data_IF_604270580153
#
_entry.id   IF_604270580153
#
_cell.length_a   1.000
_cell.length_b   1.000
_cell.length_c   1.000
_cell.angle_alpha   90.00
_cell.angle_beta   90.00
_cell.angle_gamma   90.00
#
_symmetry.space_group_name_H-M   'P 1'
#
loop_
_entity.id
_entity.type
_entity.pdbx_description
1 polymer ?
#
# COMPACT_ATOMS: atom_id res chain seq x y z
N UNK A 1 -17.10 25.70 -17.20
CA UNK A 1 -15.66 25.12 -17.49
C UNK A 1 -14.95 25.72 -16.32
N UNK A 2 -14.46 25.14 -15.34
CA UNK A 2 -13.47 25.40 -14.38
C UNK A 2 -12.24 24.50 -14.78
N UNK A 3 -11.52 25.46 -15.27
CA UNK A 3 -10.03 24.84 -15.56
C UNK A 3 -9.30 24.60 -14.41
N UNK A 4 -8.85 23.27 -13.82
CA UNK A 4 -8.12 22.80 -12.80
C UNK A 4 -6.91 23.33 -12.55
N UNK A 5 -5.91 23.85 -11.80
CA UNK A 5 -4.82 24.19 -11.65
C UNK A 5 -3.84 22.98 -11.60
N UNK A 6 -2.96 23.03 -13.03
CA UNK A 6 -2.28 21.90 -13.15
C UNK A 6 -1.64 20.82 -12.00
N UNK A 7 -2.10 19.57 -12.21
CA UNK A 7 -1.47 18.49 -11.40
C UNK A 7 -0.61 17.94 -11.37
N UNK A 8 0.93 18.68 -11.39
CA UNK A 8 1.97 18.17 -11.46
C UNK A 8 2.21 17.44 -10.14
N UNK A 9 2.36 16.06 -9.83
CA UNK A 9 2.42 15.88 -8.77
C UNK A 9 4.51 16.24 -8.97
N UNK A 10 4.80 16.69 -7.50
CA UNK A 10 6.18 16.76 -7.01
C UNK A 10 6.55 15.50 -6.91
N UNK A 11 7.47 15.30 -7.42
CA UNK A 11 8.06 14.02 -7.05
C UNK A 11 8.87 14.34 -6.14
N UNK A 12 7.91 13.44 -4.94
CA UNK A 12 8.05 13.23 -3.56
C UNK A 12 8.76 11.66 -3.68
N UNK A 13 9.68 11.02 -3.06
CA UNK A 13 10.54 9.77 -3.30
C UNK A 13 9.18 8.78 -2.49
N UNK A 14 8.98 8.47 -3.70
CA UNK A 14 7.57 7.49 -3.82
C UNK A 14 7.64 6.64 -4.78
N UNK A 15 7.59 4.87 -4.62
CA UNK A 15 7.82 3.99 -5.67
C UNK A 15 6.69 4.45 -7.02
N UNK A 16 7.58 3.95 -8.07
CA UNK A 16 7.35 4.42 -9.56
C UNK A 16 6.09 3.79 -9.64
N UNK A 17 5.31 2.92 -9.01
CA UNK A 17 4.05 2.08 -9.33
C UNK A 17 3.00 3.08 -8.05
N UNK A 18 3.14 3.37 -6.61
CA UNK A 18 2.44 4.65 -5.96
C UNK A 18 2.40 6.09 -6.40
N UNK A 19 3.63 6.10 -7.37
CA UNK A 19 3.01 7.34 -8.06
C UNK A 19 1.89 7.34 -9.58
N UNK A 20 1.97 6.64 -10.02
CA UNK A 20 1.32 6.11 -11.23
C UNK A 20 0.02 5.91 -10.61
N UNK A 21 -0.39 5.04 -9.40
CA UNK A 21 -1.76 4.97 -9.04
C UNK A 21 -2.56 6.24 -8.47
N UNK A 22 -1.51 7.28 -8.16
CA UNK A 22 -1.81 8.38 -8.18
C UNK A 22 -2.10 9.24 -8.33
N UNK A 23 -1.03 9.62 -9.95
CA UNK A 23 -1.83 9.48 -10.95
C UNK A 23 -3.08 9.57 -11.70
N UNK A 24 -3.02 8.48 -11.77
CA UNK A 24 -4.28 7.45 -12.91
C UNK A 24 -5.79 7.85 -12.45
N UNK A 25 -5.35 7.65 -10.83
CA UNK A 25 -7.10 7.88 -10.02
C UNK A 25 -7.18 9.38 -9.93
N UNK A 26 -6.85 10.14 -9.95
CA UNK A 26 -6.65 11.76 -9.86
C UNK A 26 -7.00 12.13 -11.44
N UNK A 27 -6.17 11.66 -12.74
CA UNK A 27 -6.81 11.72 -14.19
C UNK A 27 -8.13 11.27 -14.29
N UNK A 28 -8.56 10.05 -13.93
CA UNK A 28 -9.68 9.22 -14.03
C UNK A 28 -10.82 10.79 -13.52
N UNK A 29 -10.38 11.02 -12.25
CA UNK A 29 -11.32 11.88 -11.63
C UNK A 29 -11.87 13.43 -12.22
N UNK A 30 -10.77 13.65 -13.70
CA UNK A 30 -10.82 14.66 -14.26
C UNK A 30 -11.74 14.58 -14.90
N UNK A 31 -12.24 13.55 -15.79
CA UNK A 31 -13.95 13.66 -16.12
C UNK A 31 -14.83 13.63 -15.75
N UNK A 32 -15.80 14.33 -16.09
CA UNK A 32 -17.07 14.89 -15.39
C UNK A 32 -17.99 13.56 -15.70
N UNK A 33 -17.92 12.38 -15.78
CA UNK A 33 -18.83 10.85 -15.71
C UNK A 33 -18.16 10.42 -14.79
N UNK A 34 -16.78 11.10 -14.38
CA UNK A 34 -15.62 9.75 -13.39
C UNK A 34 -15.62 10.08 -11.86
N UNK A 35 -15.88 11.92 -11.69
CA UNK A 35 -16.00 12.58 -10.54
C UNK A 35 -16.26 12.35 -9.47
N UNK A 36 -16.10 11.15 -8.87
CA UNK A 36 -16.85 11.17 -7.48
C UNK A 36 -16.90 12.16 -6.54
N UNK A 37 -15.61 12.93 -6.86
CA UNK A 37 -15.50 14.07 -6.00
C UNK A 37 -16.22 15.55 -6.13
N UNK A 38 -17.77 15.85 -7.28
CA UNK A 38 -18.25 16.49 -7.99
C UNK A 38 -18.82 17.27 -6.59
N UNK A 39 -19.55 16.61 -5.73
CA UNK A 39 -20.08 17.50 -4.55
C UNK A 39 -18.87 17.71 -3.61
N UNK A 40 -17.89 18.21 -3.56
CA UNK A 40 -17.21 18.23 -2.39
C UNK A 40 -16.49 19.89 -3.05
N UNK A 41 -16.90 21.11 -2.05
CA UNK A 41 -16.34 22.39 -2.42
C UNK A 41 -14.95 22.20 -2.74
N UNK A 42 -14.50 23.13 -3.66
CA UNK A 42 -13.22 23.02 -4.07
C UNK A 42 -12.22 23.34 -3.24
N UNK A 43 -12.62 24.25 -2.11
CA UNK A 43 -11.70 24.39 -0.71
C UNK A 43 -11.84 23.01 -0.23
N UNK A 44 -12.07 22.12 0.20
CA UNK A 44 -12.00 21.09 0.88
C UNK A 44 -11.68 20.04 -0.19
N UNK A 45 -11.53 20.00 -1.67
CA UNK A 45 -10.59 19.04 -2.49
C UNK A 45 -9.25 18.92 -2.31
N UNK A 46 -8.61 20.68 -1.91
CA UNK A 46 -7.49 19.90 -1.90
C UNK A 46 -6.88 19.37 -1.03
N UNK A 47 -7.65 19.57 0.76
CA UNK A 47 -7.31 18.45 1.53
C UNK A 47 -7.52 16.69 1.31
N UNK A 48 -9.23 16.82 0.85
CA UNK A 48 -9.52 15.22 0.53
C UNK A 48 -8.23 14.62 -0.53
N UNK A 49 -7.58 15.76 -1.46
CA UNK A 49 -6.66 15.26 -2.53
C UNK A 49 -5.32 14.96 -1.92
N UNK A 50 -4.47 15.16 -1.20
CA UNK A 50 -3.66 15.24 0.03
C UNK A 50 -3.68 14.29 1.16
N UNK A 51 -4.93 13.60 1.57
CA UNK A 51 -5.19 12.51 2.34
C UNK A 51 -5.33 11.18 1.37
N UNK A 52 -5.78 10.96 0.12
CA UNK A 52 -5.83 10.41 -0.78
C UNK A 52 -4.48 10.09 -1.69
N UNK A 53 -3.65 11.16 -1.65
CA UNK A 53 -2.06 11.04 -1.82
C UNK A 53 -1.64 10.58 -0.92
N UNK A 54 -1.67 10.67 0.19
CA UNK A 54 -0.96 10.24 1.16
C UNK A 54 -1.18 8.80 1.94
N UNK A 55 -2.25 7.94 1.51
CA UNK A 55 -3.54 7.05 1.59
C UNK A 55 -2.32 6.16 0.87
N UNK A 56 -1.61 6.58 -0.12
CA UNK A 56 -1.39 5.77 -1.50
C UNK A 56 -0.27 5.44 -0.94
N UNK A 57 0.64 6.72 -0.35
CA UNK A 57 1.95 6.53 0.10
C UNK A 57 1.97 5.31 1.24
N UNK A 58 1.23 5.53 1.85
CA UNK A 58 1.27 4.99 3.22
C UNK A 58 0.93 3.01 2.64
N UNK A 59 0.82 2.39 1.60
CA UNK A 59 0.71 1.44 1.01
C UNK A 59 2.37 0.78 0.74
N UNK A 60 3.00 1.43 1.05
CA UNK A 60 4.37 1.08 -0.22
C UNK A 60 5.59 0.26 0.85
N UNK A 61 5.51 -0.56 0.36
CA UNK A 61 6.01 -1.60 1.03
C UNK A 61 7.86 -1.42 1.39
N UNK A 62 8.38 -0.33 0.84
CA UNK A 62 9.51 0.31 0.78
C UNK A 62 9.71 0.60 2.35
N UNK A 63 8.30 1.62 2.68
CA UNK A 63 8.24 1.88 4.13
C UNK A 63 7.72 1.07 4.86
N UNK A 64 7.47 0.25 5.18
CA UNK A 64 7.48 -0.59 5.80
C UNK A 64 8.00 -1.12 7.43
N UNK A 65 9.34 -1.42 7.20
CA UNK A 65 10.19 -1.73 8.03
C UNK A 65 10.42 -0.13 8.92
N UNK A 66 10.36 1.00 8.31
CA UNK A 66 10.82 2.17 8.67
C UNK A 66 9.54 2.25 10.01
N UNK A 67 8.49 2.31 9.15
CA UNK A 67 6.91 2.17 10.32
C UNK A 67 6.65 1.35 11.13
N UNK A 68 7.25 0.11 11.46
CA UNK A 68 7.07 -0.89 12.37
C UNK A 68 8.49 -0.50 13.14
N UNK A 69 9.41 -0.02 13.07
CA UNK A 69 10.45 0.83 13.88
C UNK A 69 9.86 1.97 14.52
N UNK A 70 9.59 2.71 13.81
CA UNK A 70 8.64 3.87 14.60
C UNK A 70 7.85 3.77 15.70
N UNK A 71 6.62 2.47 15.22
CA UNK A 71 5.73 2.09 16.10
C UNK A 71 6.21 1.58 17.29
N UNK A 72 7.18 0.48 17.12
CA UNK A 72 7.85 0.34 18.44
C UNK A 72 8.38 1.30 19.46
N UNK A 73 8.93 1.86 18.88
CA UNK A 73 10.31 3.07 19.47
C UNK A 73 8.84 3.85 20.23
N UNK A 74 7.66 4.60 19.64
CA UNK A 74 6.56 4.92 20.29
C UNK A 74 5.76 4.24 21.16
N UNK A 75 5.60 2.64 21.35
CA UNK A 75 5.33 2.00 22.27
C UNK A 75 5.76 1.72 23.72
N UNK A 76 7.48 1.63 22.69
CA UNK A 76 8.44 1.77 24.40
C UNK A 76 8.59 3.31 24.50
N UNK A 77 8.69 4.06 24.37
CA UNK A 77 8.58 5.60 25.00
C UNK A 77 7.20 6.21 25.87
N UNK A 78 6.16 5.46 25.46
CA UNK A 78 4.83 5.18 26.23
C UNK A 78 4.87 4.61 26.84
N UNK A 79 4.75 4.72 27.93
CA UNK A 79 4.27 3.40 29.01
C UNK A 79 2.33 3.93 29.15
N UNK A 80 1.69 2.68 28.39
CA UNK A 80 0.34 2.38 27.97
C UNK A 80 -0.32 2.15 29.63
N UNK A 81 0.13 3.40 30.38
CA UNK A 81 -0.20 2.58 31.75
C UNK A 81 -1.61 3.93 32.49
N UNK A 82 -2.35 4.81 31.33
CA UNK A 82 -3.11 5.53 32.40
C UNK A 82 -4.17 6.11 31.02
N UNK A 83 -4.28 6.22 29.91
CA UNK A 83 -4.92 6.38 28.85
C UNK A 83 -4.77 6.21 27.51
N UNK A 84 -5.43 5.08 26.78
CA UNK A 84 -4.51 3.98 25.91
C UNK A 84 -4.26 4.82 24.18
N UNK A 85 -3.26 3.79 23.75
CA UNK A 85 -2.73 4.02 22.38
C UNK A 85 -3.42 5.06 21.61
N UNK A 86 -4.84 5.35 21.54
CA UNK A 86 -5.26 6.02 20.44
C UNK A 86 -5.46 7.87 20.82
N UNK A 87 -4.82 7.92 22.06
CA UNK A 87 -4.67 9.43 22.29
C UNK A 87 -3.06 9.94 22.13
N UNK A 88 -2.56 9.03 21.87
CA UNK A 88 -1.20 9.55 22.13
C UNK A 88 -0.68 9.29 20.54
N UNK A 89 -1.41 8.56 19.44
CA UNK A 89 -0.82 8.63 17.74
C UNK A 89 -1.36 9.77 17.10
N UNK A 90 -0.81 10.44 16.48
CA UNK A 90 -1.23 11.54 16.11
C UNK A 90 -2.52 10.86 14.54
N UNK A 91 -3.76 11.27 14.38
CA UNK A 91 -4.61 10.77 13.71
C UNK A 91 -4.16 10.48 12.35
N UNK A 92 -2.94 11.12 11.33
CA UNK A 92 -3.08 10.70 9.82
C UNK A 92 -1.78 9.89 10.13
N UNK A 93 -0.94 9.63 11.48
CA UNK A 93 -0.07 8.29 11.76
C UNK A 93 -0.60 7.24 11.72
N UNK A 94 -1.76 7.19 12.76
CA UNK A 94 -3.30 6.12 12.58
C UNK A 94 -3.65 5.81 11.56
N UNK A 95 -4.64 6.61 10.39
CA UNK A 95 -4.89 6.52 9.76
C UNK A 95 -4.02 5.58 8.35
N UNK A 96 -2.99 5.96 8.26
CA UNK A 96 -1.92 5.72 7.47
C UNK A 96 -1.20 3.91 8.10
N UNK A 97 -0.87 3.85 8.99
CA UNK A 97 -0.61 3.06 9.99
C UNK A 97 -2.18 1.59 9.84
N UNK A 98 -2.70 1.80 9.87
CA UNK A 98 -4.47 0.68 9.63
C UNK A 98 -4.71 0.63 8.15
N UNK A 99 -4.35 1.09 7.40
CA UNK A 99 -4.54 1.26 6.00
C UNK A 99 -3.65 -0.20 5.70
N UNK A 100 -2.26 0.52 6.18
CA UNK A 100 -1.11 -0.31 5.60
C UNK A 100 -1.36 -2.10 6.42
N UNK A 101 -1.53 -1.81 7.60
CA UNK A 101 -2.45 -3.02 8.38
C UNK A 101 -3.09 -4.13 7.25
N UNK A 102 -4.58 -3.02 6.95
CA UNK A 102 -5.51 -3.46 6.15
C UNK A 102 -5.13 -4.22 4.50
N UNK A 103 -3.59 -3.63 3.89
CA UNK A 103 -3.72 -4.09 2.56
C UNK A 103 -2.78 -5.54 2.96
N UNK A 104 -2.11 -5.60 3.84
CA UNK A 104 -0.78 -6.75 4.28
C UNK A 104 -1.32 -7.75 5.45
N UNK A 105 -3.00 -7.60 5.44
CA UNK A 105 -3.85 -8.66 6.35
C UNK A 105 -4.44 -10.06 5.86
N UNK A 106 -3.84 -10.14 4.67
CA UNK A 106 -4.37 -11.80 4.18
C UNK A 106 -4.16 -12.56 5.45
N UNK A 107 -2.70 -13.07 5.91
CA UNK A 107 -2.33 -14.31 6.71
C UNK A 107 -3.41 -14.09 7.96
N UNK A 108 -3.94 -12.72 8.49
CA UNK A 108 -5.19 -13.13 9.02
C UNK A 108 -6.56 -13.24 9.04
N UNK A 109 -6.85 -14.05 7.84
CA UNK A 109 -8.14 -14.26 7.50
C UNK A 109 -8.21 -15.83 7.92
N UNK A 110 -9.43 -16.15 7.94
CA UNK A 110 -9.12 -18.03 7.79
C UNK A 110 -8.75 -18.55 7.36
N UNK A 111 -8.50 -19.64 7.29
CA UNK A 111 -6.87 -20.59 6.43
C UNK A 111 -7.40 -20.51 4.84
N UNK A 112 -9.05 -20.89 4.81
CA UNK A 112 -9.31 -21.14 2.93
C UNK A 112 -9.49 -19.61 2.44
N UNK A 113 -9.23 -18.86 2.82
CA UNK A 113 -9.19 -17.32 1.86
C UNK A 113 -7.98 -17.04 2.21
N UNK A 114 -6.97 -17.37 3.07
CA UNK A 114 -5.52 -16.80 3.46
C UNK A 114 -4.92 -17.64 2.43
N UNK A 115 -5.04 -18.98 2.26
CA UNK A 115 -4.43 -20.04 1.17
C UNK A 115 -5.23 -19.39 -0.07
N UNK A 116 -6.28 -18.82 -0.62
CA UNK A 116 -6.62 -18.40 -2.31
C UNK A 116 -5.80 -17.06 -2.06
N UNK A 117 -5.91 -16.37 -1.22
CA UNK A 117 -4.78 -14.99 -1.14
C UNK A 117 -2.96 -15.13 -1.72
N UNK A 118 -2.75 -15.99 -0.83
CA UNK A 118 -1.39 -16.52 -1.18
C UNK A 118 -1.40 -17.25 -2.58
N UNK A 119 -2.12 -17.97 -3.02
CA UNK A 119 -1.87 -18.63 -4.46
C UNK A 119 -1.77 -17.71 -5.56
N UNK A 120 -2.56 -16.62 -5.06
CA UNK A 120 -3.02 -15.93 -6.32
C UNK A 120 -1.75 -14.97 -6.39
N UNK A 121 -1.35 -14.07 -4.99
CA UNK A 121 0.22 -13.10 -5.00
C UNK A 121 1.03 -14.28 -5.61
N UNK A 122 1.26 -15.54 -5.14
CA UNK A 122 2.19 -16.27 -5.62
C UNK A 122 2.55 -15.98 -7.12
N UNK A 123 1.24 -16.54 -7.75
CA UNK A 123 0.92 -16.71 -9.52
C UNK A 123 1.64 -15.45 -9.73
N UNK A 124 0.65 -14.15 -9.24
CA UNK A 124 1.71 -13.11 -9.75
C UNK A 124 3.29 -13.03 -9.89
N UNK A 125 3.79 -13.16 -8.57
CA UNK A 125 4.85 -13.23 -8.49
C UNK A 125 5.71 -13.75 -9.61
N UNK A 126 5.46 -15.45 -9.43
CA UNK A 126 5.68 -16.14 -11.08
C UNK A 126 5.50 -15.64 -12.20
N UNK A 127 4.85 -15.45 -12.36
CA UNK A 127 4.43 -14.56 -13.82
C UNK A 127 5.15 -13.41 -14.38
N UNK A 128 5.55 -12.78 -13.02
CA UNK A 128 6.03 -11.52 -13.28
C UNK A 128 8.24 -12.03 -13.60
N UNK A 129 8.50 -12.95 -12.33
CA UNK A 129 9.48 -13.76 -12.83
C UNK A 129 10.01 -14.15 -14.17
N UNK A 130 9.09 -14.91 -14.53
CA UNK A 130 9.36 -15.38 -15.93
C UNK A 130 9.08 -13.63 -17.16
N UNK A 131 8.28 -12.95 -17.06
CA UNK A 131 8.22 -12.00 -17.71
C UNK A 131 9.53 -11.23 -17.68
N UNK A 132 10.19 -11.49 -16.90
CA UNK A 132 11.67 -10.52 -16.29
C UNK A 132 13.04 -11.70 -17.30
N UNK A 133 12.70 -12.94 -17.02
CA UNK A 133 13.64 -13.69 -17.78
C UNK A 133 13.42 -13.29 -18.94
N UNK A 134 12.65 -13.58 -19.96
CA UNK A 134 11.43 -13.28 -20.87
C UNK A 134 12.79 -12.32 -21.58
N UNK A 135 12.74 -10.98 -20.82
CA UNK A 135 13.08 -9.48 -21.34
C UNK A 135 14.77 -9.42 -20.79
N UNK A 136 15.42 -10.80 -20.46
CA UNK A 136 16.98 -11.06 -19.87
C UNK A 136 16.82 -10.29 -18.63
N UNK A 137 16.14 -9.90 -18.47
CA UNK A 137 16.43 -9.24 -16.49
C UNK A 137 16.63 -10.22 -15.27
N UNK A 138 16.71 -10.01 -14.40
CA UNK A 138 16.98 -11.20 -13.15
C UNK A 138 15.68 -11.37 -12.71
N UNK A 139 15.17 -12.37 -12.38
CA UNK A 139 14.14 -12.58 -11.87
C UNK A 139 13.70 -12.08 -10.38
N UNK A 140 12.85 -11.18 -9.99
CA UNK A 140 12.47 -10.83 -8.60
C UNK A 140 12.53 -11.32 -7.43
N UNK A 141 12.11 -12.80 -7.66
CA UNK A 141 11.86 -13.92 -6.41
C UNK A 141 12.68 -14.65 -7.30
N UNK A 142 13.82 -15.34 -7.47
CA UNK A 142 15.14 -15.79 -7.62
C UNK A 142 14.60 -17.34 -7.15
N UNK A 143 13.92 -17.48 -5.97
CA UNK A 143 14.00 -18.30 -4.80
C UNK A 143 12.56 -19.02 -5.55
N UNK A 144 11.88 -18.40 -6.32
CA UNK A 144 10.09 -19.21 -6.61
C UNK A 144 10.41 -19.59 -8.00
N UNK A 145 11.04 -20.68 -8.11
CA UNK A 145 11.11 -20.84 -9.51
C UNK A 145 10.24 -21.85 -10.17
N UNK A 146 9.42 -22.67 -9.19
CA UNK A 146 8.02 -23.30 -9.24
C UNK A 146 6.82 -22.61 -9.00
N UNK A 147 5.61 -22.66 -9.32
CA UNK A 147 4.25 -22.80 -9.00
C UNK A 147 4.29 -23.87 -8.11
N UNK A 148 4.10 -24.26 -7.17
CA UNK A 148 3.73 -25.48 -6.65
C UNK A 148 3.41 -25.26 -5.11
N UNK A 149 2.69 -26.08 -4.33
CA UNK A 149 2.50 -25.68 -3.21
C UNK A 149 3.20 -25.92 -1.84
N UNK A 150 4.45 -26.48 -2.24
CA UNK A 150 5.54 -26.10 -1.33
C UNK A 150 6.27 -24.60 -1.64
N UNK A 151 6.13 -24.63 -2.71
CA UNK A 151 6.60 -23.00 -2.96
C UNK A 151 6.08 -21.94 -2.56
N UNK A 152 4.51 -21.82 -3.00
CA UNK A 152 3.74 -21.28 -1.90
C UNK A 152 3.57 -21.07 -0.58
N UNK A 153 3.91 -22.03 0.11
CA UNK A 153 3.87 -22.22 1.75
C UNK A 153 5.13 -21.53 2.44
N UNK A 154 6.22 -21.86 1.32
CA UNK A 154 7.21 -21.33 1.81
C UNK A 154 7.86 -20.25 1.53
N UNK A 155 7.04 -19.59 0.54
CA UNK A 155 6.56 -17.67 0.20
C UNK A 155 5.98 -17.37 1.65
N UNK A 156 4.78 -17.83 2.20
CA UNK A 156 3.74 -17.55 2.70
C UNK A 156 4.44 -17.49 4.33
N UNK A 157 5.70 -18.96 4.49
CA UNK A 157 6.24 -18.75 6.05
C UNK A 157 7.18 -17.90 6.10
N UNK A 158 8.26 -17.39 4.99
CA UNK A 158 8.73 -16.28 5.09
C UNK A 158 8.40 -15.01 4.72
N UNK A 159 7.04 -14.44 4.76
CA UNK A 159 6.25 -13.14 4.83
C UNK A 159 6.00 -12.98 6.14
N UNK A 160 5.45 -14.19 7.08
CA UNK A 160 4.93 -13.64 7.78
C UNK A 160 5.74 -14.09 9.60
N UNK A 161 6.96 -14.42 8.88
CA UNK A 161 8.06 -14.75 10.10
C UNK A 161 8.95 -13.67 9.90
#
# INVERSE_FOLDING_TARGET
MTEWPSMRCAATATTPLRSRLTSVSLFAARHPRFNVFCSIPPQAFSACRQRIISAILWTDMAKHFDMVAQLKAKIEDEMVLTEGIIITLQKPYLEGLLLHASDISNPLLSFDLSFDWAVRACDEFFQQNKLEEKLGQPPHMPTFAAFDLYNVAKCQVNFIG
#
